data_IF_968475062259
#
_entry.id   IF_968475062259
#
_cell.length_a   1.000
_cell.length_b   1.000
_cell.length_c   1.000
_cell.angle_alpha   90.00
_cell.angle_beta   90.00
_cell.angle_gamma   90.00
#
_symmetry.space_group_name_H-M   'P 1'
#
loop_
_entity.id
_entity.type
_entity.pdbx_description
1 polymer ?
#
# COMPACT_ATOMS: atom_id res chain seq x y z
N UNK A 1 -7.59 4.31 14.36
CA UNK A 1 -7.80 2.82 15.29
C UNK A 1 -6.36 2.49 15.10
N UNK A 2 -5.34 2.58 13.73
CA UNK A 2 -3.95 1.66 13.88
C UNK A 2 -3.26 2.60 14.52
N UNK A 3 -3.16 4.19 14.96
CA UNK A 3 -2.14 4.62 15.94
C UNK A 3 -2.58 4.69 17.42
N UNK A 4 -3.88 4.14 17.59
CA UNK A 4 -4.14 3.87 19.00
C UNK A 4 -4.07 2.53 19.56
N UNK A 5 -3.51 1.56 18.40
CA UNK A 5 -3.01 0.59 18.56
C UNK A 5 -1.83 0.46 18.50
N UNK A 6 -0.64 1.42 18.33
CA UNK A 6 0.31 1.57 18.40
C UNK A 6 1.24 0.40 17.04
N UNK A 7 0.46 0.74 16.25
CA UNK A 7 1.10 -0.27 15.10
C UNK A 7 2.26 1.36 14.64
N UNK A 8 3.34 0.52 14.07
CA UNK A 8 4.49 1.44 12.92
C UNK A 8 3.92 1.93 11.95
N UNK A 9 3.21 1.23 10.58
CA UNK A 9 3.11 0.96 9.67
C UNK A 9 1.91 0.24 9.10
N UNK A 10 1.36 0.84 8.04
CA UNK A 10 0.59 0.06 7.70
C UNK A 10 0.40 -0.09 6.11
N UNK A 11 0.77 -1.54 5.73
CA UNK A 11 1.14 -1.61 4.17
C UNK A 11 -0.25 -2.51 3.79
N UNK A 12 -0.37 -2.28 2.22
CA UNK A 12 -1.59 -2.39 1.24
C UNK A 12 -1.06 -2.88 0.51
N UNK A 13 -1.65 -3.76 -0.23
CA UNK A 13 -2.13 -4.44 -1.64
C UNK A 13 -2.87 -4.16 -2.38
N UNK A 14 -3.00 -3.64 -3.43
CA UNK A 14 -4.18 -2.81 -4.92
C UNK A 14 -3.43 -3.49 -6.46
N UNK A 15 -3.98 -3.38 -7.24
CA UNK A 15 -3.84 -3.91 -8.28
C UNK A 15 -2.60 -2.47 -9.05
N UNK A 16 -2.09 -3.43 -10.28
CA UNK A 16 -1.64 -2.56 -10.96
C UNK A 16 -2.35 -1.79 -11.98
N UNK A 17 -3.50 -2.76 -12.12
CA UNK A 17 -4.40 -2.28 -13.56
C UNK A 17 -5.09 -0.91 -13.20
N UNK A 18 -5.02 0.10 -13.99
CA UNK A 18 -5.34 1.70 -14.14
C UNK A 18 -6.60 1.67 -13.91
N UNK A 19 -7.73 0.71 -13.53
CA UNK A 19 -8.87 0.53 -12.67
C UNK A 19 -8.83 1.11 -10.97
N UNK A 20 -7.37 0.46 -10.90
CA UNK A 20 -6.64 1.13 -9.54
C UNK A 20 -5.90 2.28 -9.34
N UNK A 21 -5.64 2.78 -10.32
CA UNK A 21 -5.07 4.36 -10.17
C UNK A 21 -5.82 5.59 -9.76
N UNK A 22 -6.91 5.65 -9.18
CA UNK A 22 -7.41 6.64 -8.48
C UNK A 22 -7.42 6.30 -7.04
N UNK A 23 -7.56 4.59 -7.06
CA UNK A 23 -7.04 4.41 -5.14
C UNK A 23 -5.53 4.61 -5.41
N UNK A 24 -4.59 4.44 -5.89
CA UNK A 24 -3.22 4.36 -5.73
C UNK A 24 -2.87 5.98 -5.42
N UNK A 25 -3.26 6.93 -6.32
CA UNK A 25 -3.09 8.23 -6.03
C UNK A 25 -4.04 8.95 -5.00
N UNK A 26 -5.25 8.21 -4.33
CA UNK A 26 -5.80 8.27 -2.84
C UNK A 26 -5.22 8.12 -2.17
N UNK A 27 -4.38 6.86 -1.98
CA UNK A 27 -2.90 6.51 -0.84
C UNK A 27 -1.62 7.33 -0.90
N UNK A 28 -1.15 7.58 -2.15
CA UNK A 28 -0.29 8.91 -2.16
C UNK A 28 -0.66 9.98 -1.43
N UNK A 29 -1.54 10.63 -1.47
CA UNK A 29 -2.30 11.55 -1.27
C UNK A 29 -2.29 11.75 0.26
N UNK A 30 -2.54 10.67 0.88
CA UNK A 30 -2.86 10.16 2.32
C UNK A 30 -1.27 9.88 2.95
N UNK A 31 0.20 10.19 2.45
CA UNK A 31 1.21 9.84 3.21
C UNK A 31 1.70 8.14 2.51
N UNK A 32 0.48 7.04 1.84
CA UNK A 32 1.61 5.92 1.40
C UNK A 32 2.57 6.28 0.49
N UNK A 33 3.83 5.25 0.21
CA UNK A 33 5.12 5.06 -0.78
C UNK A 33 4.53 4.06 -1.14
N UNK A 34 5.02 3.40 -2.39
CA UNK A 34 4.90 2.09 -2.79
C UNK A 34 6.43 1.80 -2.15
N UNK A 35 5.84 0.15 -2.43
CA UNK A 35 7.04 -0.47 -1.22
C UNK A 35 7.20 -1.62 -2.29
N UNK A 36 8.38 -2.29 -1.99
CA UNK A 36 8.55 -4.20 -2.35
C UNK A 36 7.46 -4.57 -1.62
N UNK A 37 6.93 -6.01 -2.41
CA UNK A 37 6.06 -6.80 -1.80
C UNK A 37 6.85 -6.88 0.00
N UNK A 38 5.51 -7.20 0.76
CA UNK A 38 5.81 -7.67 1.96
C UNK A 38 5.70 -8.93 2.22
N UNK A 39 6.16 -9.87 3.29
CA UNK A 39 5.67 -10.74 4.20
C UNK A 39 6.39 -12.10 2.58
N UNK A 40 5.07 -13.42 2.50
CA UNK A 40 4.95 -14.20 1.19
C UNK A 40 4.63 -13.52 -0.31
N UNK A 41 4.14 -12.53 -0.11
CA UNK A 41 3.85 -11.92 -1.40
C UNK A 41 4.71 -11.98 -2.63
N UNK A 42 4.66 -12.67 -3.66
CA UNK A 42 5.33 -12.62 -4.83
C UNK A 42 5.15 -11.08 -5.44
N UNK A 43 6.14 -10.94 -6.55
CA UNK A 43 6.22 -9.35 -7.66
C UNK A 43 5.16 -10.78 -8.68
N UNK A 44 3.85 -10.51 -8.40
CA UNK A 44 2.62 -10.23 -9.40
C UNK A 44 2.87 -8.86 -9.97
N UNK A 45 3.16 -8.97 -11.75
CA UNK A 45 2.71 -7.63 -12.29
C UNK A 45 1.90 -7.14 -11.98
N UNK A 46 0.61 -7.70 -11.74
CA UNK A 46 -0.70 -7.23 -11.83
C UNK A 46 -0.65 -6.28 -9.63
N UNK A 47 -0.32 -6.88 -8.72
CA UNK A 47 -0.36 -6.00 -7.87
C UNK A 47 0.84 -5.15 -7.15
N UNK A 48 0.16 -4.46 -6.68
CA UNK A 48 0.96 -3.23 -6.49
C UNK A 48 1.11 -2.59 -4.89
N UNK A 49 2.40 -2.95 -3.85
CA UNK A 49 2.18 -2.52 -2.78
C UNK A 49 2.50 -1.09 -2.23
N UNK A 50 2.13 -0.81 -1.16
CA UNK A 50 2.31 0.64 -0.82
C UNK A 50 1.73 0.53 0.63
N UNK A 51 3.21 1.40 1.12
CA UNK A 51 3.16 1.53 2.66
C UNK A 51 2.94 2.60 3.57
N UNK A 52 2.78 3.20 4.50
CA UNK A 52 2.83 4.17 5.27
C UNK A 52 2.99 4.09 6.89
N UNK A 53 3.83 4.85 7.13
CA UNK A 53 4.38 4.62 8.44
C UNK A 53 3.58 5.99 9.08
N UNK A 54 3.01 5.65 10.03
CA UNK A 54 1.72 6.16 11.07
C UNK A 54 2.23 7.11 12.35
#
# INVERSE_FOLDING_TARGET
EARRRGYRCVSLETGSMAHFEPARRFYLKHGFRYCEPFSTYENDPNSVFMTMEL
#
